data_IF_237314766171
#
_entry.id   IF_237314766171
#
_cell.length_a   1.000
_cell.length_b   1.000
_cell.length_c   1.000
_cell.angle_alpha   90.00
_cell.angle_beta   90.00
_cell.angle_gamma   90.00
#
_symmetry.space_group_name_H-M   'P 1'
#
loop_
_entity.id
_entity.type
_entity.pdbx_description
1 polymer ?
#
# COMPACT_ATOMS: atom_id res chain seq x y z
N UNK A 1 26.33 2.93 -14.36
CA UNK A 1 25.96 3.83 -13.54
C UNK A 1 24.55 4.22 -14.40
N UNK A 2 23.27 4.31 -13.73
CA UNK A 2 21.41 4.34 -14.54
C UNK A 2 21.85 5.66 -13.98
N UNK A 3 21.44 6.37 -15.60
CA UNK A 3 20.89 7.58 -15.71
C UNK A 3 19.68 7.63 -14.88
N UNK A 4 19.00 8.83 -13.88
CA UNK A 4 17.86 9.17 -13.78
C UNK A 4 17.71 10.79 -14.53
N UNK A 5 16.39 10.35 -14.81
CA UNK A 5 16.44 11.76 -15.54
C UNK A 5 14.98 11.92 -14.19
N UNK A 6 14.58 13.66 -14.03
CA UNK A 6 13.55 14.59 -13.63
C UNK A 6 13.31 14.99 -14.37
N UNK A 7 11.73 14.44 -15.06
CA UNK A 7 11.09 15.75 -15.50
C UNK A 7 10.06 16.32 -14.81
N UNK A 8 9.48 18.06 -15.19
CA UNK A 8 8.75 18.79 -14.64
C UNK A 8 7.57 18.63 -15.65
N UNK A 9 6.19 17.80 -14.90
CA UNK A 9 4.75 17.85 -15.78
C UNK A 9 4.26 18.91 -15.82
N UNK A 10 3.64 19.54 -16.84
CA UNK A 10 2.86 21.18 -16.46
C UNK A 10 1.59 20.50 -17.02
N UNK A 11 0.48 20.03 -16.08
CA UNK A 11 -0.75 19.69 -16.45
C UNK A 11 -1.65 20.93 -16.62
N UNK A 12 -2.48 20.51 -17.98
CA UNK A 12 -3.43 21.62 -18.55
C UNK A 12 -4.78 21.46 -16.81
N UNK A 13 -5.98 22.48 -16.59
CA UNK A 13 -6.28 22.89 -16.47
C UNK A 13 -7.53 21.92 -15.84
N UNK A 14 -7.69 21.02 -16.55
CA UNK A 14 -8.90 19.90 -16.33
C UNK A 14 -7.57 18.73 -15.75
N UNK A 15 -6.69 18.42 -15.74
CA UNK A 15 -5.88 17.79 -15.95
C UNK A 15 -5.15 17.96 -14.22
N UNK A 16 -5.14 19.27 -14.07
CA UNK A 16 -4.95 19.66 -12.15
C UNK A 16 -6.11 19.33 -11.87
N UNK A 17 -7.63 19.70 -11.91
CA UNK A 17 -8.67 18.91 -11.06
C UNK A 17 -8.94 17.72 -11.18
N UNK A 18 -8.61 16.81 -11.68
CA UNK A 18 -8.38 15.29 -11.71
C UNK A 18 -7.23 15.07 -11.07
N UNK A 19 -6.04 15.51 -10.88
CA UNK A 19 -4.95 15.04 -9.69
C UNK A 19 -4.75 15.62 -8.70
N UNK A 20 -6.07 16.90 -8.49
CA UNK A 20 -6.27 17.29 -7.23
C UNK A 20 -7.23 16.21 -6.62
N UNK A 21 -8.30 16.03 -7.37
CA UNK A 21 -9.15 14.62 -6.75
C UNK A 21 -8.70 13.25 -6.45
N UNK A 22 -7.55 12.91 -7.11
CA UNK A 22 -6.55 12.07 -6.51
C UNK A 22 -6.12 12.12 -5.59
N UNK A 23 -5.23 12.91 -5.61
CA UNK A 23 -4.74 13.45 -3.75
C UNK A 23 -5.38 13.12 -2.90
N UNK A 24 -6.88 13.80 -3.03
CA UNK A 24 -8.12 13.70 -1.89
C UNK A 24 -8.22 12.28 -1.78
N UNK A 25 -8.67 11.75 -2.61
CA UNK A 25 -8.88 10.51 -2.04
C UNK A 25 -8.03 9.11 -1.96
N UNK A 26 -6.88 9.15 -2.64
CA UNK A 26 -5.38 8.79 -2.02
C UNK A 26 -5.31 8.87 -0.50
N UNK A 27 -5.70 10.76 0.08
CA UNK A 27 -4.88 10.79 1.46
C UNK A 27 -6.29 10.51 1.89
N UNK A 28 -7.46 9.84 1.77
CA UNK A 28 -9.06 9.51 3.00
C UNK A 28 -8.14 7.58 2.88
N UNK A 29 -7.94 7.51 1.47
CA UNK A 29 -7.71 5.87 1.45
C UNK A 29 -6.25 5.58 2.11
N UNK A 30 -5.11 6.49 2.17
CA UNK A 30 -4.02 6.17 3.31
C UNK A 30 -4.72 6.33 4.83
N UNK A 31 -5.49 7.58 5.10
CA UNK A 31 -5.72 7.53 6.63
C UNK A 31 -6.61 6.29 7.01
N UNK A 32 -7.64 5.58 6.04
CA UNK A 32 -8.12 4.43 6.52
C UNK A 32 -7.39 3.66 6.67
N UNK A 33 -6.61 3.49 5.71
CA UNK A 33 -5.70 1.65 5.55
C UNK A 33 -4.49 2.03 7.22
N UNK A 34 -4.39 2.88 7.52
CA UNK A 34 -3.21 3.26 8.22
C UNK A 34 -4.21 3.20 10.10
N UNK A 35 -5.36 3.65 10.31
CA UNK A 35 -6.29 3.41 10.73
C UNK A 35 -6.50 1.80 11.36
N UNK A 36 -7.48 1.30 10.24
CA UNK A 36 -6.90 -0.50 10.76
C UNK A 36 -5.43 -0.82 11.08
N UNK A 37 -4.57 -0.59 10.89
CA UNK A 37 -3.78 -1.15 11.06
C UNK A 37 -3.20 -0.52 12.42
N UNK A 38 -3.10 0.72 13.06
CA UNK A 38 -3.18 1.13 14.35
C UNK A 38 -4.25 0.88 15.42
N UNK A 39 -5.45 0.44 14.92
CA UNK A 39 -6.35 0.10 15.82
C UNK A 39 -5.91 -1.47 16.11
N UNK A 40 -5.73 -2.63 15.05
CA UNK A 40 -4.77 -3.71 14.67
C UNK A 40 -3.93 -3.52 16.15
N UNK A 41 -2.88 -2.24 16.18
CA UNK A 41 -1.61 -2.62 16.65
C UNK A 41 -2.10 -2.18 18.25
N UNK A 42 -3.09 -1.42 18.68
CA UNK A 42 -3.42 -1.21 19.68
C UNK A 42 -4.03 -2.18 20.56
N UNK A 43 -4.49 -3.09 19.81
CA UNK A 43 -5.10 -4.05 20.19
C UNK A 43 -4.47 -5.61 20.57
N UNK A 44 -3.30 -5.63 19.98
CA UNK A 44 -2.57 -6.78 20.09
C UNK A 44 -1.30 -6.09 20.74
N UNK A 45 -0.79 -5.07 21.07
CA UNK A 45 0.80 -4.76 21.35
C UNK A 45 0.34 -5.03 22.87
N UNK A 46 2.09 -5.52 23.19
CA UNK A 46 2.20 -5.76 25.02
C UNK A 46 3.14 -4.72 25.28
N UNK A 47 2.78 -4.01 26.49
CA UNK A 47 4.22 -2.67 26.84
C UNK A 47 5.46 -3.40 27.05
N UNK A 48 6.75 -2.75 26.65
CA UNK A 48 7.95 -3.26 27.17
C UNK A 48 8.32 -3.47 28.31
N UNK A 49 7.81 -3.16 29.36
CA UNK A 49 7.90 -2.81 30.49
C UNK A 49 6.91 -4.38 31.31
N UNK A 50 5.85 -4.93 30.65
CA UNK A 50 5.36 -6.14 30.44
C UNK A 50 5.66 -6.80 29.76
N UNK A 51 5.12 -8.51 30.71
CA UNK A 51 5.56 -9.85 29.82
C UNK A 51 4.38 -9.75 28.73
N UNK A 52 5.59 -10.15 27.72
CA UNK A 52 4.66 -10.46 26.41
C UNK A 52 3.60 -10.98 26.63
N UNK A 53 2.33 -10.54 26.40
CA UNK A 53 1.21 -11.42 26.42
C UNK A 53 1.35 -12.73 25.31
N UNK A 54 1.37 -13.83 25.12
CA UNK A 54 1.38 -14.66 24.70
C UNK A 54 0.18 -14.77 23.30
N UNK A 55 -0.63 -14.26 23.74
CA UNK A 55 -2.28 -13.99 23.17
C UNK A 55 -2.49 -12.22 23.50
N UNK A 56 -3.80 -12.15 22.64
CA UNK A 56 -3.95 -10.86 21.97
C UNK A 56 -4.90 -10.35 23.24
N UNK A 57 -5.16 -9.49 23.71
CA UNK A 57 -6.58 -9.08 24.84
C UNK A 57 -7.19 -8.78 24.61
N UNK A 58 -7.47 -8.21 23.28
CA UNK A 58 -8.91 -7.93 22.55
C UNK A 58 -9.07 -9.58 21.61
N UNK A 59 -10.58 -9.79 21.89
CA UNK A 59 -11.23 -10.97 21.23
C UNK A 59 -10.68 -11.29 19.81
N UNK A 60 -9.88 -12.00 19.60
CA UNK A 60 -8.78 -12.59 18.54
C UNK A 60 -10.70 -12.39 16.96
N UNK A 61 -11.61 -12.72 16.93
CA UNK A 61 -12.32 -13.10 16.04
C UNK A 61 -13.03 -11.57 16.31
N UNK A 62 -13.18 -10.34 17.42
CA UNK A 62 -13.66 -8.91 16.54
C UNK A 62 -12.66 -8.67 15.76
N UNK A 63 -11.38 -8.90 15.92
CA UNK A 63 -10.25 -8.19 15.49
C UNK A 63 -10.20 -8.64 13.98
N UNK A 64 -10.04 -10.15 13.77
CA UNK A 64 -9.57 -10.82 11.93
C UNK A 64 -11.23 -11.32 11.99
N UNK A 65 -12.21 -10.77 12.02
CA UNK A 65 -13.50 -11.03 11.48
C UNK A 65 -13.38 -10.85 9.98
N UNK A 66 -12.74 -10.19 9.80
CA UNK A 66 -12.50 -9.64 8.13
C UNK A 66 -11.36 -10.28 7.77
N UNK A 67 -10.62 -10.59 8.18
CA UNK A 67 -8.93 -11.09 7.97
C UNK A 67 -9.03 -12.07 7.12
N UNK A 68 -8.99 -12.29 5.63
CA UNK A 68 -8.80 -13.99 5.91
C UNK A 68 -7.59 -14.50 6.12
N UNK A 69 -7.82 -16.29 6.69
CA UNK A 69 -6.34 -16.41 7.33
C UNK A 69 -5.04 -16.87 5.84
N UNK A 70 -5.96 -17.05 4.90
CA UNK A 70 -4.79 -17.51 3.63
C UNK A 70 -5.16 -16.57 2.43
N UNK A 71 -4.02 -15.88 1.91
CA UNK A 71 -4.49 -16.35 0.40
C UNK A 71 -3.84 -17.09 -0.49
N UNK A 72 -4.80 -16.80 -1.59
CA UNK A 72 -4.70 -18.33 -2.77
C UNK A 72 -4.09 -17.51 -4.02
N UNK A 73 -2.56 -18.25 -4.21
CA UNK A 73 -2.39 -17.62 -5.36
C UNK A 73 -2.89 -17.98 -7.05
N UNK A 74 -2.94 -16.86 -7.54
CA UNK A 74 -3.88 -17.10 -8.61
C UNK A 74 -3.30 -17.29 -10.70
N UNK A 75 -2.11 -16.93 -9.87
CA UNK A 75 -1.17 -17.26 -11.04
C UNK A 75 0.19 -17.80 -10.94
N UNK A 76 1.02 -17.94 -11.47
CA UNK A 76 2.43 -18.55 -11.47
C UNK A 76 3.26 -17.15 -11.13
N UNK A 77 4.36 -17.65 -10.47
CA UNK A 77 5.05 -16.94 -9.58
C UNK A 77 6.26 -16.37 -10.83
N UNK A 78 6.89 -15.26 -10.79
CA UNK A 78 7.56 -14.62 -12.29
C UNK A 78 9.04 -15.42 -11.56
N UNK A 79 9.09 -15.78 -10.36
CA UNK A 79 10.67 -16.27 -9.67
C UNK A 79 10.76 -17.43 -10.27
N UNK A 80 11.91 -17.80 -10.81
CA UNK A 80 12.08 -19.15 -11.27
C UNK A 80 13.22 -19.77 -10.19
N UNK A 81 13.53 -20.90 -10.64
CA UNK A 81 14.33 -21.79 -9.94
C UNK A 81 15.19 -22.04 -10.53
N UNK A 82 16.42 -22.85 -10.43
CA UNK A 82 17.29 -23.51 -11.12
C UNK A 82 17.46 -23.83 -12.58
N UNK A 83 16.15 -24.49 -12.67
CA UNK A 83 15.57 -25.09 -13.32
C UNK A 83 14.98 -24.53 -14.52
N UNK A 84 14.64 -23.40 -14.01
CA UNK A 84 13.40 -22.54 -15.04
C UNK A 84 11.97 -22.81 -14.25
N UNK A 85 11.33 -23.51 -13.20
CA UNK A 85 10.35 -23.55 -13.05
C UNK A 85 10.20 -22.53 -12.05
N UNK A 86 8.83 -22.11 -11.97
CA UNK A 86 8.41 -20.99 -11.42
C UNK A 86 8.67 -21.61 -9.59
N UNK A 87 8.49 -20.69 -9.06
CA UNK A 87 9.05 -20.90 -7.43
C UNK A 87 7.75 -21.63 -6.96
N UNK A 88 6.65 -20.78 -7.11
CA UNK A 88 5.41 -20.62 -6.70
C UNK A 88 4.62 -20.62 -8.03
N UNK A 89 3.51 -21.61 -7.58
CA UNK A 89 2.55 -22.21 -8.20
C UNK A 89 1.22 -21.40 -7.93
N UNK A 90 0.37 -21.76 -9.27
CA UNK A 90 -0.96 -21.13 -9.35
C UNK A 90 -1.56 -21.98 -8.23
N UNK A 91 -2.34 -21.66 -7.39
CA UNK A 91 -3.11 -22.51 -6.27
C UNK A 91 -2.54 -22.71 -4.93
N UNK A 92 -1.22 -22.27 -4.80
CA UNK A 92 -0.35 -22.44 -3.37
C UNK A 92 -1.09 -21.38 -2.12
N UNK A 93 -1.49 -21.98 -1.05
CA UNK A 93 -2.02 -20.80 -0.02
C UNK A 93 -0.57 -20.38 0.58
N UNK A 94 -1.00 -19.14 0.61
CA UNK A 94 0.11 -18.46 1.60
C UNK A 94 -0.89 -18.15 3.09
N UNK A 95 0.19 -18.20 4.21
CA UNK A 95 -0.23 -17.05 5.45
C UNK A 95 -0.37 -15.80 4.86
N UNK A 96 -1.85 -15.37 5.91
CA UNK A 96 -1.79 -13.91 6.03
C UNK A 96 -1.46 -13.02 7.31
N UNK A 97 -1.25 -14.44 7.79
CA UNK A 97 -0.78 -14.20 9.54
C UNK A 97 0.69 -14.84 9.77
N UNK A 98 1.57 -14.46 9.80
CA UNK A 98 3.35 -14.96 10.29
C UNK A 98 3.88 -14.44 11.67
N UNK A 99 3.91 -15.26 12.51
CA UNK A 99 4.56 -15.27 14.08
C UNK A 99 3.54 -14.73 14.60
N UNK A 100 2.43 -14.74 14.25
CA UNK A 100 1.13 -13.52 15.22
C UNK A 100 1.24 -12.27 14.55
N UNK A 101 1.75 -12.05 13.45
CA UNK A 101 1.21 -10.53 12.82
C UNK A 101 0.95 -10.53 11.54
N UNK A 102 -0.28 -10.01 11.18
CA UNK A 102 -0.87 -10.13 10.10
C UNK A 102 -0.01 -9.03 8.93
N UNK A 103 0.07 -9.93 7.74
CA UNK A 103 0.83 -9.25 6.42
C UNK A 103 -0.34 -8.60 5.70
N UNK A 104 -0.19 -6.94 6.58
CA UNK A 104 -1.02 -6.22 6.05
C UNK A 104 -1.17 -5.95 4.66
N UNK A 105 0.04 -5.28 3.98
CA UNK A 105 -0.03 -5.35 2.70
C UNK A 105 -0.69 -6.12 1.76
N UNK A 106 -0.43 -7.56 1.61
CA UNK A 106 -0.96 -8.24 0.96
C UNK A 106 -2.69 -8.32 1.44
N UNK A 107 -3.24 -8.58 2.50
CA UNK A 107 -4.71 -8.09 3.42
C UNK A 107 -5.16 -7.04 2.16
N UNK A 108 -4.84 -5.64 2.53
CA UNK A 108 -5.13 -4.58 1.83
C UNK A 108 -5.29 -3.78 0.35
N UNK A 109 -4.55 -4.89 0.04
CA UNK A 109 -4.42 -5.01 -1.54
C UNK A 109 -5.43 -5.58 -1.85
N UNK A 110 -5.61 -6.66 -1.23
CA UNK A 110 -6.75 -7.85 -1.92
C UNK A 110 -8.24 -7.38 -1.72
N UNK A 111 -8.18 -6.45 -0.49
CA UNK A 111 -10.09 -5.36 0.09
C UNK A 111 -9.96 -4.23 -1.37
N UNK A 112 -8.62 -3.88 -1.87
CA UNK A 112 -8.98 -3.02 -3.51
C UNK A 112 -10.08 -3.14 -4.35
N UNK A 113 -10.40 -4.52 -4.38
CA UNK A 113 -11.50 -4.86 -5.33
C UNK A 113 -12.74 -5.08 -4.35
N UNK A 114 -13.03 -4.99 -3.41
CA UNK A 114 -14.02 -4.83 -2.38
C UNK A 114 -14.30 -3.21 -2.31
N UNK A 115 -13.08 -2.41 -1.95
CA UNK A 115 -13.08 -1.17 -2.12
C UNK A 115 -13.89 -0.13 -3.27
N UNK A 116 -13.21 -0.73 -4.39
CA UNK A 116 -13.77 -0.23 -5.55
C UNK A 116 -15.48 -0.86 -5.71
N UNK A 117 -15.64 -1.76 -5.29
CA UNK A 117 -17.24 -1.92 -5.25
C UNK A 117 -18.23 -1.15 -4.25
N UNK A 118 -17.48 -0.70 -3.27
CA UNK A 118 -18.30 -0.11 -2.29
C UNK A 118 -18.43 1.35 -2.53
N UNK A 119 -17.31 1.67 -3.48
CA UNK A 119 -17.22 3.17 -3.40
C UNK A 119 -16.26 3.67 -5.03
N UNK A 120 -17.44 3.46 -6.28
CA UNK A 120 -17.09 3.52 -7.51
C UNK A 120 -16.56 5.00 -8.04
N UNK A 121 -16.62 5.77 -7.31
CA UNK A 121 -15.54 7.15 -7.35
C UNK A 121 -13.92 6.31 -7.76
N UNK A 122 -13.56 5.66 -6.65
CA UNK A 122 -11.81 4.74 -7.03
C UNK A 122 -11.44 4.34 -8.20
N UNK A 123 -12.60 3.79 -9.26
CA UNK A 123 -12.67 3.13 -10.47
C UNK A 123 -11.94 4.31 -11.71
N UNK A 124 -12.07 5.47 -11.25
CA UNK A 124 -11.26 6.50 -11.92
C UNK A 124 -10.00 6.77 -11.83
N UNK A 125 -9.62 6.19 -10.23
CA UNK A 125 -8.02 6.56 -10.50
C UNK A 125 -7.30 4.98 -10.97
N UNK A 126 -6.03 5.51 -11.19
CA UNK A 126 -5.52 4.30 -11.79
C UNK A 126 -4.88 3.27 -10.89
N UNK A 127 -4.66 1.88 -11.12
CA UNK A 127 -4.67 0.94 -10.11
C UNK A 127 -3.68 0.86 -9.42
N UNK A 128 -2.11 1.58 -10.24
CA UNK A 128 -1.07 1.61 -9.83
C UNK A 128 -1.13 2.74 -8.36
N UNK A 129 -1.80 3.66 -8.28
CA UNK A 129 -2.21 4.79 -7.48
C UNK A 129 -2.71 4.10 -6.42
N UNK A 130 -3.90 3.19 -6.24
CA UNK A 130 -3.76 2.69 -5.15
C UNK A 130 -3.32 1.47 -4.25
N UNK A 131 -2.12 0.94 -4.98
CA UNK A 131 -1.38 0.04 -4.89
C UNK A 131 -0.43 0.73 -4.21
N UNK A 132 0.36 2.29 -5.01
CA UNK A 132 1.15 2.96 -3.75
C UNK A 132 0.62 3.59 -2.83
N UNK A 133 -0.56 3.68 -2.59
CA UNK A 133 -0.89 3.83 -1.19
C UNK A 133 -0.57 3.18 0.32
N UNK A 134 -1.23 1.47 -0.45
CA UNK A 134 -0.51 0.60 0.31
C UNK A 134 0.32 0.26 0.57
N UNK A 135 1.27 0.52 -0.14
CA UNK A 135 2.59 0.13 0.22
C UNK A 135 3.60 1.93 1.00
N UNK A 136 3.03 2.84 0.85
CA UNK A 136 3.50 3.60 1.86
C UNK A 136 2.81 3.82 2.79
N UNK A 137 1.40 3.18 3.27
CA UNK A 137 1.15 2.54 4.55
C UNK A 137 2.24 1.75 5.53
N UNK A 138 2.57 0.50 4.80
CA UNK A 138 3.48 -0.25 4.64
C UNK A 138 4.86 0.05 5.39
N UNK A 139 5.52 1.14 4.50
CA UNK A 139 6.68 1.68 4.74
C UNK A 139 6.70 2.16 5.91
N UNK A 140 5.50 3.21 5.89
CA UNK A 140 5.13 3.85 7.25
C UNK A 140 5.32 3.46 8.95
N UNK A 141 4.58 1.96 8.82
CA UNK A 141 4.03 0.94 9.81
C UNK A 141 5.76 0.29 10.04
N UNK A 142 6.30 0.08 8.75
CA UNK A 142 7.63 -0.70 9.18
C UNK A 142 8.56 0.66 9.77
N UNK A 143 8.70 1.64 9.58
CA UNK A 143 9.54 3.03 9.93
C UNK A 143 9.60 3.11 11.17
N UNK A 144 8.05 2.56 11.77
CA UNK A 144 7.18 2.88 13.23
C UNK A 144 7.48 1.58 13.70
N UNK A 145 8.04 0.26 13.31
CA UNK A 145 8.01 -1.04 14.35
C UNK A 145 9.28 -1.46 14.27
N UNK A 146 9.67 -1.48 13.23
CA UNK A 146 11.54 -1.59 12.77
C UNK A 146 12.54 -0.64 13.04
N UNK A 147 13.43 -1.08 13.87
CA UNK A 147 14.81 -0.06 14.12
C UNK A 147 15.05 0.00 12.59
N UNK A 148 15.95 1.01 12.11
CA UNK A 148 16.45 1.16 11.27
C UNK A 148 18.43 0.74 11.56
N UNK A 149 18.83 1.04 10.28
CA UNK A 149 20.19 0.42 10.83
C UNK A 149 21.23 1.05 11.21
N UNK A 150 20.57 2.31 12.38
CA UNK A 150 21.41 3.07 13.36
C UNK A 150 20.44 2.50 14.49
N UNK A 151 19.22 1.42 15.24
CA UNK A 151 19.03 1.39 15.58
C UNK A 151 17.41 2.29 16.27
N UNK A 152 17.62 3.15 15.73
CA UNK A 152 16.37 4.59 15.64
C UNK A 152 15.20 3.88 14.86
N UNK A 153 13.99 3.79 15.67
CA UNK A 153 12.41 3.77 15.08
C UNK A 153 12.05 5.47 15.16
N UNK A 154 11.17 5.65 13.89
CA UNK A 154 10.17 6.27 13.56
C UNK A 154 8.97 6.55 14.90
N UNK A 155 9.24 7.69 14.81
CA UNK A 155 7.52 8.15 16.71
C UNK A 155 6.12 7.21 15.54
N UNK A 156 5.29 7.32 16.18
CA UNK A 156 3.75 6.71 16.22
C UNK A 156 3.36 7.41 14.84
N UNK A 157 3.09 7.37 13.74
CA UNK A 157 2.54 7.47 12.23
C UNK A 157 1.35 8.21 12.78
N UNK A 158 0.93 9.64 11.86
CA UNK A 158 -0.17 10.69 12.37
C UNK A 158 -0.53 10.00 10.86
N UNK A 159 -2.29 10.52 10.84
CA UNK A 159 -2.64 10.80 9.83
C UNK A 159 -2.72 11.97 9.35
N UNK A 160 -2.75 12.03 7.49
CA UNK A 160 -2.56 12.94 6.69
C UNK A 160 -3.61 14.10 6.70
N UNK A 161 -3.37 15.13 6.64
CA UNK A 161 -4.05 16.67 6.41
C UNK A 161 -3.91 16.64 5.00
N UNK A 162 -4.51 18.06 4.58
CA UNK A 162 -5.05 18.50 3.12
C UNK A 162 -3.40 18.71 2.78
N UNK A 163 -2.66 19.60 3.02
CA UNK A 163 -0.87 19.91 3.25
C UNK A 163 0.31 18.54 2.95
N UNK A 164 -0.33 17.81 3.50
CA UNK A 164 0.32 16.40 3.86
C UNK A 164 0.56 15.29 2.89
N UNK A 165 -0.18 14.90 2.22
CA UNK A 165 -0.56 14.23 1.35
C UNK A 165 -0.68 14.63 -0.25
N UNK A 166 0.75 15.22 -1.12
CA UNK A 166 0.94 15.88 -2.28
C UNK A 166 1.51 14.93 -2.99
N UNK A 167 1.83 14.25 -3.32
CA UNK A 167 2.36 12.83 -4.60
C UNK A 167 1.81 11.58 -4.56
N UNK A 168 1.88 11.04 -5.60
CA UNK A 168 1.53 9.37 -5.49
C UNK A 168 2.56 9.03 -6.71
N UNK A 169 2.97 7.56 -6.87
CA UNK A 169 3.93 7.70 -7.85
C UNK A 169 3.37 6.52 -8.77
N UNK A 170 4.05 5.96 -9.51
CA UNK A 170 3.66 5.05 -11.05
C UNK A 170 4.80 4.52 -11.06
N UNK A 171 4.81 3.22 -10.49
CA UNK A 171 6.23 2.28 -10.52
C UNK A 171 6.46 1.21 -11.74
N UNK A 172 5.06 1.46 -12.78
CA UNK A 172 5.26 0.69 -14.09
C UNK A 172 5.53 1.84 -14.99
N UNK A 173 6.04 2.91 -15.32
CA UNK A 173 5.99 3.81 -16.08
C UNK A 173 6.89 3.80 -17.30
N UNK A 174 7.20 2.20 -17.61
CA UNK A 174 8.67 2.28 -18.53
C UNK A 174 7.84 1.93 -20.38
N UNK A 175 6.66 2.05 -20.25
CA UNK A 175 6.52 2.55 -21.47
C UNK A 175 5.45 3.47 -22.11
N UNK A 176 5.27 4.77 -21.66
CA UNK A 176 4.20 5.51 -21.75
C UNK A 176 4.91 6.49 -22.79
N UNK A 177 4.74 6.57 -23.95
CA UNK A 177 4.51 7.27 -25.02
C UNK A 177 4.21 8.54 -24.78
N UNK A 178 5.14 9.40 -23.86
CA UNK A 178 4.57 10.97 -23.65
C UNK A 178 4.76 11.85 -25.01
N UNK A 179 3.75 11.36 -25.67
CA UNK A 179 3.50 12.34 -26.70
C UNK A 179 3.17 13.66 -26.34
N UNK A 180 4.27 14.75 -27.10
CA UNK A 180 4.29 15.77 -26.56
C UNK A 180 3.66 16.43 -27.88
N UNK A 181 2.55 16.96 -28.17
CA UNK A 181 2.06 18.09 -29.16
C UNK A 181 3.44 18.97 -29.73
N UNK A 182 3.25 19.53 -30.52
CA UNK A 182 3.83 20.36 -32.06
C UNK A 182 4.67 21.62 -30.89
N UNK A 183 3.53 22.28 -29.93
CA UNK A 183 4.11 23.13 -28.92
C UNK A 183 4.68 22.94 -27.66
N UNK A 184 5.15 21.50 -27.47
CA UNK A 184 5.74 21.11 -26.23
C UNK A 184 4.79 20.90 -24.97
N UNK A 185 3.53 20.79 -25.06
CA UNK A 185 2.62 20.54 -24.09
C UNK A 185 1.87 19.58 -24.25
N UNK A 186 1.62 18.72 -23.45
CA UNK A 186 0.36 17.77 -23.85
C UNK A 186 -0.78 18.14 -24.56
N UNK A 187 -1.35 17.25 -24.78
CA UNK A 187 -2.80 17.73 -25.93
C UNK A 187 -3.86 17.78 -24.83
N UNK A 188 -4.33 18.76 -24.55
CA UNK A 188 -5.97 18.96 -23.68
C UNK A 188 -6.89 19.25 -25.12
#
# INVERSE_FOLDING_TARGET
>A
MLLKYKYKLKPCKSQAVIIANWLSMARRQYNYRLAERLNWFEATRTPVNACPLNVSVVPIERIYQNIPEFRVQTRDGRKKDSNGNPITKKGDKHPNIVNGYVVWETVQLADLAQTKKLFPEYKSMHSQVLQDIVQRVQTTMDNFTQPDKNGKTSGRPKYKGKHYYNSFSYPQLSNANIVKNANGRCPC
#
